data_IF_013677789853
#
_entry.id   IF_013677789853
#
_cell.length_a   1.000
_cell.length_b   1.000
_cell.length_c   1.000
_cell.angle_alpha   90.00
_cell.angle_beta   90.00
_cell.angle_gamma   90.00
#
_symmetry.space_group_name_H-M   'P 1'
#
loop_
_entity.id
_entity.type
_entity.pdbx_description
1 polymer ?
#
# COMPACT_ATOMS: atom_id res chain seq x y z
N UNK A 1 -10.43 -8.25 9.78
CA UNK A 1 -9.90 -9.06 10.96
C UNK A 1 -11.01 -10.24 11.23
N UNK A 2 -10.20 -11.47 11.79
CA UNK A 2 -10.74 -12.66 12.15
C UNK A 2 -9.90 -13.23 13.40
N UNK A 3 -10.51 -13.50 14.44
CA UNK A 3 -10.48 -13.92 15.66
C UNK A 3 -11.20 -15.22 16.43
N UNK A 4 -10.07 -16.42 16.49
CA UNK A 4 -11.04 -17.76 16.90
C UNK A 4 -10.27 -18.09 18.36
N UNK A 5 -11.12 -18.98 19.12
CA UNK A 5 -10.54 -19.30 20.20
C UNK A 5 -9.86 -20.30 20.00
N UNK A 6 -8.50 -20.11 21.27
CA UNK A 6 -7.15 -21.10 20.92
C UNK A 6 -7.28 -21.29 22.73
N UNK A 7 -6.35 -22.90 22.79
CA UNK A 7 -6.07 -23.12 23.67
C UNK A 7 -4.64 -22.94 24.56
N UNK A 8 -5.00 -22.29 25.63
CA UNK A 8 -3.53 -21.31 25.63
C UNK A 8 -2.15 -22.61 26.03
N UNK A 9 -2.66 -23.87 26.22
CA UNK A 9 -1.55 -24.49 26.35
C UNK A 9 -0.88 -25.06 24.57
N UNK A 10 -1.32 -24.90 23.56
CA UNK A 10 -0.78 -24.97 22.29
C UNK A 10 0.15 -24.17 21.64
N UNK A 11 0.68 -23.52 23.23
CA UNK A 11 2.18 -22.48 22.62
C UNK A 11 3.51 -23.74 23.22
N UNK A 12 4.20 -23.90 22.34
CA UNK A 12 5.20 -25.16 22.58
C UNK A 12 7.08 -24.00 22.95
N UNK A 13 6.51 -23.13 22.71
CA UNK A 13 7.60 -22.16 22.91
C UNK A 13 7.16 -20.84 23.73
N UNK A 14 7.87 -19.94 24.04
CA UNK A 14 8.22 -18.26 24.32
C UNK A 14 9.54 -17.59 24.26
N UNK A 15 9.17 -16.42 24.03
CA UNK A 15 10.62 -15.78 24.21
C UNK A 15 10.09 -14.54 24.47
N UNK A 16 11.25 -13.90 24.79
CA UNK A 16 10.99 -12.14 25.38
C UNK A 16 12.46 -11.01 25.09
N UNK A 17 13.20 -11.88 24.17
CA UNK A 17 14.38 -11.55 23.16
C UNK A 17 13.32 -11.01 21.77
N UNK A 18 12.35 -10.32 21.42
CA UNK A 18 12.23 -10.23 19.99
C UNK A 18 13.18 -9.11 19.59
N UNK A 19 13.38 -9.67 18.20
CA UNK A 19 14.12 -8.35 17.47
C UNK A 19 13.53 -8.53 16.25
N UNK A 20 13.30 -6.73 16.16
CA UNK A 20 12.00 -6.37 15.08
C UNK A 20 13.52 -5.71 14.18
N UNK A 21 12.95 -5.56 12.86
CA UNK A 21 13.91 -5.00 11.43
C UNK A 21 12.84 -3.56 11.25
N UNK A 22 13.49 -2.77 11.04
CA UNK A 22 12.64 -1.39 10.59
C UNK A 22 13.53 -1.05 9.29
N UNK A 23 13.12 -0.81 8.35
CA UNK A 23 13.26 -0.73 6.93
C UNK A 23 12.62 0.79 6.88
N UNK A 24 13.45 2.22 6.46
CA UNK A 24 13.16 3.27 6.12
C UNK A 24 13.86 3.58 4.24
N UNK A 25 12.91 4.09 3.29
CA UNK A 25 13.04 4.50 2.61
C UNK A 25 12.60 6.09 2.17
N UNK A 26 14.33 6.59 1.54
CA UNK A 26 14.19 7.99 1.10
C UNK A 26 13.60 8.19 -0.30
N UNK A 27 13.66 9.42 -0.41
CA UNK A 27 13.20 9.75 -2.27
C UNK A 27 14.44 9.37 -2.98
N UNK A 28 15.99 9.18 -2.88
CA UNK A 28 16.58 8.82 -3.92
C UNK A 28 16.99 7.48 -3.79
N UNK A 29 15.81 6.54 -3.03
CA UNK A 29 15.61 5.18 -3.08
C UNK A 29 17.01 4.21 -2.53
N UNK A 30 16.99 5.50 -1.02
CA UNK A 30 18.22 4.43 -0.53
C UNK A 30 17.56 3.76 0.88
N UNK A 31 17.74 2.77 1.25
CA UNK A 31 17.35 1.91 2.27
C UNK A 31 17.77 2.30 3.50
N UNK A 32 17.49 2.65 4.45
CA UNK A 32 18.33 2.13 5.56
C UNK A 32 17.54 1.02 6.69
N UNK A 33 18.37 -0.03 6.90
CA UNK A 33 17.74 -1.08 7.45
C UNK A 33 18.47 -1.24 8.96
N UNK A 34 17.99 -1.27 10.18
CA UNK A 34 18.42 -1.58 11.42
C UNK A 34 17.47 -2.39 12.21
N UNK A 35 17.95 -2.82 12.93
CA UNK A 35 17.52 -4.23 13.96
C UNK A 35 17.39 -3.54 15.19
N UNK A 36 16.13 -3.51 16.28
CA UNK A 36 15.79 -2.83 17.11
C UNK A 36 15.43 -4.59 18.37
N UNK A 37 16.27 -4.14 19.36
CA UNK A 37 16.57 -5.67 19.89
C UNK A 37 16.15 -4.72 21.24
N UNK A 38 15.56 -5.66 22.19
CA UNK A 38 15.58 -5.00 24.10
C UNK A 38 14.60 -3.87 24.15
N UNK A 39 13.56 -4.17 23.27
CA UNK A 39 12.34 -3.38 22.85
C UNK A 39 10.96 -3.39 23.08
N UNK A 40 9.93 -3.25 23.60
CA UNK A 40 8.84 -3.75 23.08
C UNK A 40 8.26 -3.36 21.80
N UNK A 41 6.83 -4.16 21.12
CA UNK A 41 6.57 -3.77 19.78
C UNK A 41 6.10 -1.90 19.70
N UNK A 42 5.20 -1.31 20.74
CA UNK A 42 4.84 -0.09 20.66
C UNK A 42 6.39 0.93 20.35
N UNK A 43 7.21 0.60 21.61
CA UNK A 43 8.96 1.24 21.10
C UNK A 43 9.30 1.30 19.77
N UNK A 44 8.80 0.26 19.21
CA UNK A 44 9.93 -0.29 17.59
C UNK A 44 8.67 0.41 16.49
N UNK A 45 7.72 0.49 16.94
CA UNK A 45 6.47 1.37 16.22
C UNK A 45 6.71 2.79 15.91
N UNK A 46 7.01 3.50 17.28
CA UNK A 46 6.80 4.57 17.80
C UNK A 46 8.70 4.75 16.93
N UNK A 47 9.62 4.39 16.67
CA UNK A 47 11.23 4.50 15.83
C UNK A 47 10.43 4.68 14.91
N UNK A 48 9.64 3.63 14.08
CA UNK A 48 8.61 3.63 12.75
C UNK A 48 8.19 5.21 12.26
N UNK A 49 7.41 6.00 13.08
CA UNK A 49 6.46 7.12 13.22
C UNK A 49 7.67 8.32 13.12
N UNK A 50 8.68 7.81 14.11
CA UNK A 50 9.75 9.21 14.33
C UNK A 50 10.63 9.45 12.58
N UNK A 51 10.60 8.26 12.41
CA UNK A 51 11.25 8.74 11.13
C UNK A 51 9.83 8.68 9.50
N UNK A 52 8.75 8.44 10.11
CA UNK A 52 7.76 9.13 8.91
C UNK A 52 8.00 10.18 9.33
N UNK A 53 7.85 11.11 10.47
CA UNK A 53 7.72 12.42 10.45
C UNK A 53 9.17 13.10 9.98
N UNK A 54 9.96 12.68 9.76
CA UNK A 54 11.62 12.91 8.83
C UNK A 54 11.01 12.86 7.27
N UNK A 55 9.92 12.57 7.40
CA UNK A 55 9.93 12.61 5.07
C UNK A 55 10.54 10.89 5.10
N UNK A 56 10.06 9.54 5.64
CA UNK A 56 10.86 8.61 5.47
C UNK A 56 9.26 7.97 5.38
N UNK A 57 9.18 7.36 4.23
CA UNK A 57 8.56 5.41 4.15
C UNK A 57 9.62 4.81 5.15
N UNK A 58 8.35 4.25 5.76
CA UNK A 58 9.24 2.65 6.78
C UNK A 58 8.27 1.37 7.15
N UNK A 59 8.70 0.70 6.99
CA UNK A 59 7.86 -0.53 7.12
C UNK A 59 8.96 -1.39 8.78
N UNK A 60 8.36 -2.27 9.21
CA UNK A 60 8.56 -3.23 10.69
C UNK A 60 8.15 -4.67 10.58
N UNK A 61 9.02 -5.20 10.50
CA UNK A 61 9.28 -7.00 10.74
C UNK A 61 9.67 -7.48 11.71
N UNK A 62 8.70 -8.75 12.57
CA UNK A 62 9.69 -9.02 12.93
C UNK A 62 10.52 -10.17 12.71
N UNK A 63 12.03 -10.40 13.40
CA UNK A 63 12.63 -11.23 12.54
C UNK A 63 12.64 -12.44 13.39
N UNK A 64 12.64 -13.54 12.65
CA UNK A 64 12.47 -14.64 13.27
C UNK A 64 13.21 -15.59 12.64
N UNK A 65 14.13 -16.10 13.45
CA UNK A 65 15.48 -17.14 13.52
C UNK A 65 14.69 -18.52 13.59
N UNK A 66 14.26 -18.89 12.45
CA UNK A 66 14.10 -20.18 12.24
C UNK A 66 14.96 -21.42 12.30
N UNK A 67 14.90 -22.60 13.04
CA UNK A 67 16.21 -23.39 13.40
C UNK A 67 16.03 -24.70 11.46
N UNK A 68 15.05 -24.64 10.62
CA UNK A 68 15.30 -25.05 9.13
C UNK A 68 15.43 -24.27 8.14
N UNK A 69 14.51 -22.92 8.49
CA UNK A 69 14.43 -21.82 7.32
C UNK A 69 15.29 -21.17 7.39
N UNK A 70 16.00 -20.85 8.69
CA UNK A 70 17.38 -19.44 8.83
C UNK A 70 16.30 -18.19 9.06
N UNK A 71 16.53 -17.58 9.09
CA UNK A 71 16.38 -16.07 9.44
C UNK A 71 15.13 -15.74 8.57
N UNK A 72 13.73 -15.45 8.87
CA UNK A 72 12.73 -14.66 8.23
C UNK A 72 12.53 -13.71 8.67
N UNK A 73 11.15 -13.31 7.99
CA UNK A 73 10.78 -11.95 8.77
C UNK A 73 8.98 -12.36 9.00
N UNK A 74 8.32 -11.13 9.50
CA UNK A 74 7.18 -11.67 9.66
C UNK A 74 6.80 -9.79 9.80
N UNK A 75 6.20 -9.13 8.64
CA UNK A 75 5.47 -8.32 8.44
C UNK A 75 4.93 -7.13 9.50
N UNK A 76 4.94 -6.66 10.45
CA UNK A 76 4.49 -6.60 11.43
C UNK A 76 3.32 -4.73 11.38
N UNK A 77 3.84 -4.22 9.92
CA UNK A 77 3.33 -2.54 9.44
C UNK A 77 4.16 -2.74 7.84
N UNK A 78 3.44 -2.51 6.79
CA UNK A 78 4.07 -2.40 5.59
C UNK A 78 4.80 -3.51 5.07
N UNK A 79 5.70 -3.17 4.12
CA UNK A 79 6.11 -4.40 3.37
C UNK A 79 7.83 -3.89 3.30
N UNK A 80 8.34 -4.67 1.97
CA UNK A 80 9.73 -3.95 1.19
C UNK A 80 9.22 -3.27 0.44
N UNK A 81 9.31 -1.27 0.65
CA UNK A 81 8.55 -1.07 -0.43
C UNK A 81 9.06 -1.13 -1.86
N UNK A 82 10.60 -1.64 -2.24
CA UNK A 82 11.55 -2.26 -3.70
C UNK A 82 10.20 -2.94 -4.35
N UNK A 83 9.49 -4.32 -3.58
CA UNK A 83 8.70 -5.22 -3.85
C UNK A 83 7.27 -4.97 -4.38
N UNK A 84 7.50 -5.02 -5.79
CA UNK A 84 5.88 -4.83 -6.02
C UNK A 84 5.18 -6.06 -5.35
N UNK A 85 3.78 -5.36 -4.78
CA UNK A 85 2.93 -6.34 -4.49
C UNK A 85 2.12 -7.59 -5.47
N UNK A 86 1.70 -8.93 -4.59
CA UNK A 86 1.37 -9.51 -5.91
C UNK A 86 0.06 -10.14 -4.91
N UNK A 87 -0.15 -10.08 -3.60
CA UNK A 87 -1.91 -10.40 -3.22
C UNK A 87 -2.36 -9.42 -2.21
N UNK A 88 -3.45 -9.44 -1.98
CA UNK A 88 -4.54 -8.22 -1.75
C UNK A 88 -3.75 -8.10 -0.01
N UNK A 89 -3.01 -9.05 0.64
CA UNK A 89 -2.37 -8.51 2.36
C UNK A 89 -1.42 -7.44 1.57
N UNK A 90 -0.51 -7.95 0.42
CA UNK A 90 0.76 -6.99 0.34
C UNK A 90 0.35 -5.42 0.05
N UNK A 91 -0.48 -5.47 -1.06
CA UNK A 91 -1.61 -4.10 -1.44
C UNK A 91 -2.08 -3.05 -0.27
N UNK A 92 -2.58 -4.10 0.86
CA UNK A 92 -3.22 -3.34 2.19
C UNK A 92 -1.96 -3.10 2.62
N UNK A 93 -0.65 -3.93 2.70
CA UNK A 93 0.55 -3.10 3.61
C UNK A 93 0.74 -2.05 2.75
N UNK A 94 1.24 -2.19 1.28
CA UNK A 94 1.66 -0.85 0.74
C UNK A 94 0.67 0.44 0.38
N UNK A 95 -0.83 0.16 1.08
CA UNK A 95 -1.55 1.32 0.95
C UNK A 95 -1.29 2.41 2.31
N UNK A 96 -0.82 1.15 2.79
CA UNK A 96 -0.99 1.41 5.03
C UNK A 96 0.45 2.47 4.70
N UNK A 97 1.38 1.77 4.09
CA UNK A 97 2.93 2.77 4.21
C UNK A 97 2.34 4.19 3.11
N UNK A 98 1.94 4.19 2.21
CA UNK A 98 1.67 5.00 1.41
C UNK A 98 1.00 6.20 2.01
N UNK A 99 0.05 6.02 2.49
CA UNK A 99 -1.36 6.73 3.73
C UNK A 99 -0.73 7.22 4.71
N UNK A 100 0.47 7.02 5.55
CA UNK A 100 1.27 7.52 6.70
C UNK A 100 2.13 8.54 6.15
N UNK A 101 2.40 8.11 5.17
CA UNK A 101 3.83 9.19 4.22
C UNK A 101 2.75 10.28 3.79
N UNK A 102 2.00 10.30 2.75
CA UNK A 102 1.20 11.37 2.30
C UNK A 102 0.40 12.15 3.44
N UNK A 103 -0.13 11.19 4.54
CA UNK A 103 -0.98 12.28 5.84
C UNK A 103 0.53 13.00 6.68
N UNK A 104 1.77 12.77 6.51
CA UNK A 104 2.74 12.89 7.28
C UNK A 104 3.44 14.36 6.71
N UNK A 105 3.47 14.25 5.22
CA UNK A 105 4.54 14.67 4.69
C UNK A 105 4.28 16.49 4.53
N UNK A 106 5.41 17.49 4.92
CA UNK A 106 5.01 18.77 4.23
C UNK A 106 4.60 18.98 2.99
N UNK A 107 3.58 19.70 2.77
CA UNK A 107 3.16 19.58 1.60
C UNK A 107 3.71 20.97 0.55
N UNK A 108 4.77 20.69 -0.28
CA UNK A 108 5.15 21.73 -1.48
C UNK A 108 4.30 22.32 -1.86
N UNK A 109 3.99 23.21 -2.02
CA UNK A 109 2.57 24.02 -3.46
C UNK A 109 3.15 22.74 -4.91
N UNK A 110 1.98 21.78 -4.41
CA UNK A 110 2.40 20.88 -5.59
C UNK A 110 2.02 19.26 -4.69
N UNK A 111 0.99 18.41 -5.59
CA UNK A 111 0.51 17.53 -4.95
C UNK A 111 0.57 16.38 -4.48
N UNK A 112 0.57 15.84 -3.37
CA UNK A 112 0.83 15.15 -2.96
C UNK A 112 1.54 13.76 -3.19
N UNK A 113 3.09 13.58 -3.29
CA UNK A 113 4.32 12.43 -3.88
C UNK A 113 4.68 11.85 -2.99
N UNK A 114 4.44 10.60 -3.03
CA UNK A 114 5.58 9.52 -2.55
C UNK A 114 6.99 9.63 -2.88
N UNK A 115 8.10 9.13 -1.95
CA UNK A 115 9.32 8.84 -2.20
C UNK A 115 9.51 8.81 -3.49
N UNK A 116 10.73 9.57 -4.38
CA UNK A 116 10.92 9.77 -5.71
C UNK A 116 9.94 10.65 -6.65
N UNK A 117 8.54 10.98 -5.89
CA UNK A 117 8.37 11.90 -6.66
C UNK A 117 6.87 11.44 -7.64
N UNK A 118 6.32 10.63 -7.19
CA UNK A 118 5.40 9.62 -7.50
C UNK A 118 3.97 9.94 -7.23
N UNK A 119 3.01 10.16 -7.93
CA UNK A 119 1.53 10.43 -7.09
C UNK A 119 1.37 9.29 -7.02
N UNK A 120 0.05 8.55 -5.99
CA UNK A 120 -0.97 7.82 -5.77
C UNK A 120 -2.36 7.69 -6.51
N UNK A 121 -2.39 6.91 -7.57
CA UNK A 121 -3.79 6.40 -8.21
C UNK A 121 -4.39 5.61 -7.72
N UNK A 122 -5.71 6.04 -7.22
CA UNK A 122 -6.56 4.66 -6.60
C UNK A 122 -7.59 4.61 -7.66
N UNK A 123 -7.66 3.37 -7.37
CA UNK A 123 -8.89 2.62 -8.59
C UNK A 123 -9.63 1.91 -7.85
N UNK A 124 -11.10 2.22 -8.23
CA UNK A 124 -11.97 1.82 -7.27
C UNK A 124 -13.09 2.28 -7.99
N UNK A 125 -14.53 1.62 -8.30
CA UNK A 125 -15.75 2.29 -8.58
C UNK A 125 -16.38 2.91 -6.56
N UNK A 126 -16.70 4.03 -7.20
CA UNK A 126 -17.83 4.45 -5.88
C UNK A 126 -19.09 4.90 -7.04
N UNK A 127 -20.18 4.59 -5.75
CA UNK A 127 -21.46 5.32 -6.04
C UNK A 127 -21.50 6.68 -6.48
N UNK A 128 -22.27 6.79 -7.75
CA UNK A 128 -22.51 8.18 -8.35
C UNK A 128 -20.88 8.70 -8.86
N UNK A 129 -19.60 8.38 -8.73
CA UNK A 129 -18.55 8.66 -9.70
C UNK A 129 -18.40 8.02 -11.20
N UNK A 130 -18.56 9.57 -11.95
CA UNK A 130 -18.19 8.76 -13.23
C UNK A 130 -16.87 8.05 -13.71
N UNK A 131 -15.98 8.34 -12.66
CA UNK A 131 -14.43 7.62 -13.36
C UNK A 131 -14.49 7.41 -11.80
N UNK A 132 -13.75 5.86 -12.19
CA UNK A 132 -13.01 4.65 -11.36
C UNK A 132 -11.80 5.83 -10.59
N UNK A 133 -11.29 6.70 -10.36
CA UNK A 133 -9.79 6.84 -10.60
C UNK A 133 -9.68 8.17 -9.40
N UNK A 134 -9.25 7.88 -8.53
CA UNK A 134 -8.83 8.70 -7.21
C UNK A 134 -7.80 9.24 -6.70
N UNK A 135 -7.27 10.59 -5.99
CA UNK A 135 -6.37 10.89 -5.72
C UNK A 135 -6.33 11.41 -4.33
N UNK A 136 -5.93 10.57 -3.20
CA UNK A 136 -6.34 11.42 -1.61
C UNK A 136 -4.79 12.38 -1.66
N UNK A 137 -5.74 13.17 -0.74
CA UNK A 137 -4.53 13.96 -0.40
C UNK A 137 -4.60 15.42 -1.31
N UNK A 138 -5.33 15.61 -1.92
CA UNK A 138 -5.83 17.01 -3.00
C UNK A 138 -6.99 17.19 -3.00
N UNK A 139 -7.25 19.11 -3.33
CA UNK A 139 -8.18 18.97 -3.09
C UNK A 139 -9.21 18.44 -4.18
N UNK A 140 -9.33 18.22 -5.51
CA UNK A 140 -10.13 17.62 -5.92
C UNK A 140 -9.96 16.09 -6.33
N UNK A 141 -10.85 15.13 -5.35
CA UNK A 141 -10.04 13.99 -5.40
C UNK A 141 -10.23 13.09 -6.30
N UNK A 142 -11.50 13.20 -7.81
CA UNK A 142 -11.72 12.25 -8.59
C UNK A 142 -10.78 13.11 -9.59
N UNK A 143 -10.76 11.98 -10.73
CA UNK A 143 -9.61 12.47 -11.79
C UNK A 143 -10.14 11.35 -12.96
N UNK A 144 -9.85 12.31 -13.94
CA UNK A 144 -10.93 11.99 -15.32
C UNK A 144 -9.16 11.42 -15.62
N UNK A 145 -9.67 10.43 -17.17
CA UNK A 145 -8.92 10.49 -18.09
C UNK A 145 -7.98 11.26 -18.46
N UNK A 146 -8.66 12.21 -18.96
CA UNK A 146 -7.83 13.17 -19.84
C UNK A 146 -7.06 14.34 -18.79
N UNK A 147 -6.97 14.15 -17.46
CA UNK A 147 -6.44 14.76 -16.30
C UNK A 147 -5.24 14.14 -16.12
N UNK A 148 -5.30 12.77 -16.75
CA UNK A 148 -3.98 12.01 -16.35
C UNK A 148 -3.20 11.76 -17.57
N UNK A 149 -3.39 12.15 -18.49
CA UNK A 149 -2.91 11.97 -19.92
C UNK A 149 -3.59 10.17 -20.39
N UNK A 150 -4.39 9.58 -19.95
CA UNK A 150 -5.26 7.76 -20.58
C UNK A 150 -5.23 8.38 -21.79
N UNK A 151 -4.77 6.78 -22.63
CA UNK A 151 -5.40 6.75 -24.02
C UNK A 151 -7.00 6.19 -24.15
N UNK A 152 -7.67 7.08 -24.77
CA UNK A 152 -9.00 7.39 -25.31
C UNK A 152 -9.48 5.25 -25.06
N UNK A 153 -8.60 4.24 -25.56
CA UNK A 153 -9.33 2.95 -25.53
C UNK A 153 -9.67 2.68 -23.66
N UNK A 154 -8.34 3.06 -23.06
CA UNK A 154 -8.49 2.70 -21.59
C UNK A 154 -9.48 3.70 -20.82
N UNK A 155 -9.90 4.56 -21.47
CA UNK A 155 -10.81 5.87 -20.85
C UNK A 155 -11.91 4.79 -20.79
N UNK A 156 -12.31 4.75 -21.91
CA UNK A 156 -13.54 3.90 -22.56
C UNK A 156 -14.28 3.03 -21.92
N UNK A 157 -13.16 2.09 -21.46
CA UNK A 157 -13.30 0.61 -20.69
C UNK A 157 -13.24 0.78 -19.00
N UNK A 158 -12.29 2.19 -18.53
CA UNK A 158 -12.70 2.93 -17.01
C UNK A 158 -13.90 3.06 -16.96
N UNK A 159 -14.74 3.56 -18.30
CA UNK A 159 -16.31 3.96 -17.64
C UNK A 159 -17.40 3.12 -17.95
N UNK A 160 -16.86 1.64 -18.83
CA UNK A 160 -17.75 1.01 -18.91
C UNK A 160 -17.91 -0.25 -18.00
N UNK A 161 -16.67 -0.69 -17.04
CA UNK A 161 -16.47 -0.75 -15.71
C UNK A 161 -17.13 -0.08 -14.72
N UNK A 162 -17.23 1.22 -14.74
CA UNK A 162 -18.00 1.63 -13.50
C UNK A 162 -19.66 1.65 -13.85
N UNK A 163 -19.63 1.46 -15.12
CA UNK A 163 -21.09 1.64 -15.42
C UNK A 163 -21.86 -0.25 -15.24
N UNK A 164 -20.80 -0.93 -15.50
CA UNK A 164 -21.24 -2.40 -14.70
C UNK A 164 -21.20 -2.02 -13.61
N UNK A 165 -20.79 -1.59 -12.89
CA UNK A 165 -20.63 -1.94 -11.45
C UNK A 165 -22.06 -1.10 -10.60
N UNK A 166 -22.50 -0.39 -11.70
CA UNK A 166 -23.93 0.60 -11.27
C UNK A 166 -24.72 0.14 -11.28
N UNK A 167 -25.18 -0.89 -12.46
CA UNK A 167 -25.77 -1.63 -12.63
C UNK A 167 -26.25 -3.24 -12.20
N UNK A 168 -25.21 -3.71 -11.56
CA UNK A 168 -24.59 -5.11 -11.13
C UNK A 168 -23.92 -4.95 -9.84
N UNK A 169 -24.65 -6.07 -8.81
CA UNK A 169 -23.92 -6.64 -7.70
C UNK A 169 -22.74 -7.07 -7.91
N UNK A 170 -21.81 -6.23 -8.17
CA UNK A 170 -20.54 -6.62 -8.72
C UNK A 170 -19.55 -8.19 -8.27
N UNK A 171 -19.59 -9.00 -9.06
CA UNK A 171 -19.36 -10.52 -8.80
C UNK A 171 -17.76 -10.62 -9.50
N UNK A 172 -17.22 -12.01 -9.40
CA UNK A 172 -16.15 -12.68 -9.74
C UNK A 172 -15.60 -11.95 -10.99
N UNK A 173 -16.38 -11.88 -12.07
CA UNK A 173 -16.03 -11.78 -13.48
C UNK A 173 -15.92 -9.43 -13.05
N UNK A 174 -16.37 -8.71 -12.26
CA UNK A 174 -16.38 -7.56 -12.41
C UNK A 174 -14.66 -7.33 -11.85
N UNK A 175 -14.50 -8.11 -10.66
CA UNK A 175 -13.04 -7.84 -9.70
C UNK A 175 -11.61 -8.76 -10.72
N UNK A 176 -11.93 -9.69 -11.71
CA UNK A 176 -10.84 -9.56 -12.58
C UNK A 176 -10.94 -8.51 -13.73
N UNK A 177 -11.77 -7.98 -13.65
CA UNK A 177 -11.71 -7.19 -14.88
C UNK A 177 -11.23 -5.56 -14.61
N UNK A 178 -11.31 -5.42 -12.77
CA UNK A 178 -10.47 -4.54 -12.18
C UNK A 178 -8.80 -4.56 -12.45
N UNK A 179 -8.58 -5.97 -12.45
CA UNK A 179 -7.39 -6.38 -11.99
C UNK A 179 -6.66 -6.36 -13.67
N UNK A 180 -7.03 -6.32 -15.07
CA UNK A 180 -6.61 -6.10 -15.95
C UNK A 180 -6.34 -4.66 -16.42
N UNK A 181 -7.58 -3.92 -15.89
CA UNK A 181 -7.42 -2.26 -15.79
C UNK A 181 -6.37 -1.85 -14.91
N UNK A 182 -5.99 -2.65 -13.87
CA UNK A 182 -5.08 -1.72 -13.25
C UNK A 182 -3.57 -2.04 -13.26
N UNK A 183 -3.34 -3.45 -14.16
CA UNK A 183 -2.23 -3.05 -15.15
C UNK A 183 -1.96 -2.59 -16.62
N UNK A 184 -3.44 -2.61 -16.72
CA UNK A 184 -2.60 -1.28 -18.13
C UNK A 184 -2.98 -0.03 -17.93
N UNK A 185 -3.57 0.61 -16.43
CA UNK A 185 -3.54 1.80 -15.78
C UNK A 185 -2.30 1.95 -15.63
N UNK A 186 -1.45 1.16 -14.72
CA UNK A 186 -0.39 1.31 -14.37
C UNK A 186 1.25 1.05 -15.41
N UNK A 187 0.31 0.43 -15.99
CA UNK A 187 1.50 1.00 -17.78
C UNK A 187 1.52 2.55 -18.07
N UNK A 188 0.50 3.03 -18.47
CA UNK A 188 0.26 4.55 -19.16
C UNK A 188 0.56 5.40 -18.08
N UNK A 189 0.49 5.01 -16.39
CA UNK A 189 1.08 6.50 -15.79
C UNK A 189 2.32 5.92 -15.27
N UNK A 190 2.76 4.82 -15.66
CA UNK A 190 4.11 4.35 -14.83
C UNK A 190 4.90 5.18 -14.02
N UNK A 191 4.95 6.36 -15.27
CA UNK A 191 6.53 7.27 -14.77
C UNK A 191 6.12 8.22 -14.15
N UNK A 192 4.84 8.98 -13.52
CA UNK A 192 4.63 9.53 -12.82
C UNK A 192 3.42 9.33 -11.53
N UNK A 193 2.94 8.07 -11.39
CA UNK A 193 2.20 7.08 -10.80
C UNK A 193 2.42 5.87 -10.51
N UNK A 194 2.19 5.74 -9.54
CA UNK A 194 1.40 4.09 -8.72
C UNK A 194 0.10 3.89 -8.68
N UNK A 195 -0.16 3.20 -9.70
CA UNK A 195 -1.85 2.59 -9.16
C UNK A 195 -2.14 1.60 -7.77
N UNK A 196 -2.76 1.93 -7.11
CA UNK A 196 -3.18 1.14 -5.38
C UNK A 196 -4.60 0.30 -6.22
N UNK A 197 -5.13 -0.81 -6.76
CA UNK A 197 -6.16 -1.35 -6.90
C UNK A 197 -7.53 -1.39 -5.36
N UNK A 198 -7.69 -0.21 -4.91
CA UNK A 198 -8.38 -0.21 -3.99
C UNK A 198 -9.80 -0.93 -4.03
N UNK A 199 -10.55 -1.29 -5.34
CA UNK A 199 -11.53 -2.12 -5.32
C UNK A 199 -10.95 -3.87 -5.16
N UNK A 200 -10.04 -3.89 -3.99
CA UNK A 200 -9.75 -5.39 -4.16
C UNK A 200 -9.02 -5.06 -2.16
N UNK A 201 -9.18 -4.05 -1.82
CA UNK A 201 -8.86 -4.05 -0.49
C UNK A 201 -9.72 -4.33 0.78
#
# INVERSE_FOLDING_TARGET
MQASAVDERDSRWERHDARYRLYTFDAGGVTSTVDIIDAALQDALWSGEVAGRSGLLWSLALVIDDTMLGRGLVWMSGMDYHDRPSSPAEWRARAEMQDRYLSTAPKPEGSPALPGGKRVIRLFCDHGAEWPLWESFTAEYNRTPDELGLSEPLGDRLHAWVSEHRDASGGGDHVAEGWRLHALLQDEVGSFAEVRPDFSL
#
